data_IF_748895485866
#
_entry.id   IF_748895485866
#
_cell.length_a   1.000
_cell.length_b   1.000
_cell.length_c   1.000
_cell.angle_alpha   90.00
_cell.angle_beta   90.00
_cell.angle_gamma   90.00
#
_symmetry.space_group_name_H-M   'P 1'
#
loop_
_entity.id
_entity.type
_entity.pdbx_description
1 polymer ?
#
# COMPACT_ATOMS: atom_id res chain seq x y z
N UNK A 1 5.63 -11.80 -1.82
CA UNK A 1 5.30 -10.93 -2.78
C UNK A 1 4.18 -9.62 -1.75
N UNK A 2 3.75 -9.61 -0.77
CA UNK A 2 2.88 -8.95 0.19
C UNK A 2 4.01 -7.82 0.62
N UNK A 3 5.19 -8.30 1.10
CA UNK A 3 6.17 -7.49 1.62
C UNK A 3 6.68 -6.64 0.29
N UNK A 4 7.17 -7.05 -0.71
CA UNK A 4 7.59 -5.73 -1.78
C UNK A 4 6.41 -5.53 -1.83
N UNK A 5 4.74 -5.30 -1.99
CA UNK A 5 3.53 -4.67 -2.11
C UNK A 5 3.55 -3.50 -1.08
N UNK A 6 3.80 -3.92 0.02
CA UNK A 6 3.88 -2.42 1.34
C UNK A 6 5.17 -1.55 1.35
N UNK A 7 6.34 -2.23 0.82
CA UNK A 7 7.34 -1.60 1.06
C UNK A 7 6.98 -0.26 -0.50
N UNK A 8 6.78 -0.53 -1.67
CA UNK A 8 5.99 0.38 -2.31
C UNK A 8 5.09 1.39 -1.63
N UNK A 9 4.43 1.08 -1.44
CA UNK A 9 3.18 2.26 -0.18
C UNK A 9 4.15 2.99 0.84
N UNK A 10 5.37 2.51 1.69
CA UNK A 10 5.93 3.37 2.16
C UNK A 10 6.89 4.12 1.50
N UNK A 11 7.26 3.78 0.47
CA UNK A 11 7.99 4.56 -0.48
C UNK A 11 7.01 5.86 -1.53
N UNK A 12 5.63 5.52 -1.43
CA UNK A 12 5.21 6.40 -1.74
C UNK A 12 4.41 7.25 -0.61
N UNK A 13 4.37 6.75 0.75
CA UNK A 13 4.18 7.43 1.84
C UNK A 13 5.44 8.95 2.24
N UNK A 14 6.10 8.36 1.88
CA UNK A 14 7.41 8.90 2.55
C UNK A 14 7.87 10.18 1.82
N UNK A 15 6.83 10.18 0.38
CA UNK A 15 6.75 11.60 -0.45
C UNK A 15 6.20 12.80 0.28
N UNK A 16 5.08 12.24 0.88
CA UNK A 16 3.84 13.48 1.39
C UNK A 16 4.96 14.73 1.99
N UNK A 17 5.55 14.93 3.16
CA UNK A 17 6.27 15.49 3.91
C UNK A 17 6.85 16.57 3.01
N UNK A 18 7.84 16.08 1.50
CA UNK A 18 8.74 17.03 1.19
C UNK A 18 7.49 17.35 -0.18
N UNK A 19 6.88 16.84 -0.76
CA UNK A 19 5.99 17.40 -2.12
C UNK A 19 4.73 18.84 -1.84
N UNK A 20 4.57 18.55 -0.47
CA UNK A 20 3.50 19.79 -0.06
C UNK A 20 2.18 19.09 -0.36
N UNK A 21 2.01 18.62 0.74
CA UNK A 21 1.21 17.42 0.72
C UNK A 21 -0.09 18.42 1.87
N UNK A 22 -1.52 18.28 2.05
CA UNK A 22 -2.05 18.94 2.60
C UNK A 22 -1.60 18.27 4.09
N UNK A 23 -1.92 18.38 5.11
CA UNK A 23 -1.78 17.65 6.67
C UNK A 23 -2.77 16.51 6.99
N UNK A 24 -3.68 16.30 6.26
CA UNK A 24 -4.77 15.04 6.15
C UNK A 24 -4.05 13.90 5.82
N UNK A 25 -2.97 14.07 4.09
CA UNK A 25 -2.48 13.37 3.67
C UNK A 25 -1.41 12.91 4.10
N UNK A 26 -0.45 14.19 4.42
CA UNK A 26 0.76 13.69 5.44
C UNK A 26 0.37 12.28 6.96
N UNK A 27 -0.63 13.22 7.53
CA UNK A 27 -1.14 12.44 8.47
C UNK A 27 -1.59 10.50 8.41
N UNK A 28 -2.37 10.85 7.10
CA UNK A 28 -2.96 9.62 6.61
C UNK A 28 -1.33 8.65 5.87
N UNK A 29 -0.20 9.36 5.43
CA UNK A 29 0.93 8.51 5.04
C UNK A 29 1.95 8.70 6.00
N UNK A 30 1.84 8.86 7.36
CA UNK A 30 1.95 8.68 8.37
C UNK A 30 1.79 7.27 9.01
N UNK A 31 0.57 7.09 9.23
CA UNK A 31 -0.38 6.07 9.82
C UNK A 31 -0.23 4.72 8.49
N UNK A 32 -0.08 4.75 7.36
CA UNK A 32 0.45 3.66 6.37
C UNK A 32 2.16 3.34 6.96
N UNK A 33 2.69 4.12 7.04
CA UNK A 33 4.12 3.74 7.02
C UNK A 33 3.79 3.14 8.49
N UNK A 34 3.52 3.24 9.62
CA UNK A 34 3.86 2.51 10.54
C UNK A 34 3.10 1.18 10.53
N UNK A 35 1.74 1.08 9.93
CA UNK A 35 0.57 0.21 9.79
C UNK A 35 1.97 -1.04 9.07
N UNK A 36 2.13 -0.63 7.70
CA UNK A 36 2.43 -1.49 7.16
C UNK A 36 4.31 -1.98 7.35
N UNK A 37 4.98 -1.05 8.17
CA UNK A 37 6.25 -1.29 9.06
C UNK A 37 6.31 -2.73 9.82
N UNK A 38 5.03 -2.53 10.33
CA UNK A 38 4.44 -3.70 11.67
C UNK A 38 4.20 -4.81 10.90
N UNK A 39 3.46 -4.45 9.82
CA UNK A 39 3.05 -5.93 8.90
C UNK A 39 3.99 -6.63 8.26
N UNK A 40 4.78 -5.92 7.74
CA UNK A 40 6.21 -6.37 7.23
C UNK A 40 7.23 -7.15 8.00
N UNK A 41 7.37 -6.52 9.14
CA UNK A 41 8.13 -6.88 10.43
C UNK A 41 7.29 -8.05 10.72
N UNK A 42 6.33 -8.85 10.77
CA UNK A 42 5.72 -9.89 11.49
C UNK A 42 5.75 -10.88 10.03
N UNK A 43 5.25 -10.44 8.42
CA UNK A 43 5.30 -11.17 7.78
C UNK A 43 7.55 -12.33 7.23
N UNK A 44 8.18 -11.03 7.57
CA UNK A 44 9.51 -11.29 7.86
C UNK A 44 9.98 -12.43 9.26
N UNK A 45 9.73 -11.97 9.98
CA UNK A 45 9.59 -13.09 11.34
C UNK A 45 9.43 -14.54 10.79
N UNK A 46 7.89 -14.21 10.39
CA UNK A 46 7.59 -15.81 9.92
C UNK A 46 8.13 -16.20 8.48
N UNK A 47 8.98 -15.77 7.47
CA UNK A 47 9.61 -16.38 7.16
C UNK A 47 10.99 -17.04 7.58
N UNK A 48 11.44 -16.23 8.12
CA UNK A 48 12.80 -16.38 9.18
C UNK A 48 12.56 -17.62 10.20
N UNK A 49 11.71 -18.31 10.98
CA UNK A 49 10.87 -18.99 11.89
C UNK A 49 10.50 -20.25 11.12
N UNK A 50 10.32 -20.21 9.38
CA UNK A 50 10.61 -21.26 8.66
C UNK A 50 11.73 -21.48 7.65
N UNK A 51 13.21 -20.76 7.95
CA UNK A 51 14.12 -21.05 7.03
C UNK A 51 14.09 -20.52 5.83
N UNK A 52 13.10 -19.86 5.22
CA UNK A 52 12.51 -19.40 3.87
C UNK A 52 13.22 -18.10 3.86
N UNK A 53 13.52 -17.96 2.27
CA UNK A 53 13.95 -16.28 2.14
C UNK A 53 13.24 -15.44 2.47
N UNK A 54 13.76 -14.68 2.92
CA UNK A 54 13.32 -13.12 3.26
C UNK A 54 13.48 -12.01 2.50
N UNK A 55 12.63 -11.23 1.74
CA UNK A 55 12.89 -10.31 0.65
C UNK A 55 13.50 -8.99 1.51
N UNK A 56 14.21 -8.23 0.73
CA UNK A 56 14.66 -7.38 1.36
C UNK A 56 13.75 -6.23 1.07
N UNK A 57 13.31 -5.46 1.82
CA UNK A 57 12.13 -4.00 1.33
C UNK A 57 12.43 -3.36 1.19
N UNK A 58 14.13 -2.38 1.09
CA UNK A 58 14.81 -2.18 0.08
C UNK A 58 15.32 -1.97 -1.02
N UNK A 59 15.28 -3.17 -1.74
CA UNK A 59 15.74 -4.58 -2.83
C UNK A 59 14.78 -5.08 -3.47
N UNK A 60 13.46 -4.20 -3.44
CA UNK A 60 12.57 -5.00 -3.59
C UNK A 60 12.80 -5.41 -5.27
N UNK A 61 12.46 -7.15 -5.42
CA UNK A 61 12.97 -7.67 -6.57
C UNK A 61 12.04 -7.44 -8.09
N UNK A 62 12.65 -6.81 -8.70
CA UNK A 62 11.97 -6.41 -9.92
C UNK A 62 10.95 -7.44 -10.64
N UNK A 63 11.50 -8.30 -11.08
CA UNK A 63 10.52 -9.14 -11.29
C UNK A 63 9.41 -10.03 -10.55
N UNK A 64 9.29 -9.91 -9.30
CA UNK A 64 8.61 -10.28 -7.99
C UNK A 64 7.77 -8.95 -8.48
N UNK A 65 7.66 -7.70 -8.71
CA UNK A 65 6.70 -6.30 -8.53
C UNK A 65 6.00 -6.74 -9.81
N UNK A 66 6.65 -7.30 -11.40
CA UNK A 66 6.09 -7.10 -12.41
C UNK A 66 4.19 -8.05 -12.11
N UNK A 67 3.76 -7.92 -12.01
CA UNK A 67 2.66 -8.50 -12.11
C UNK A 67 1.50 -8.69 -10.76
N UNK A 68 2.01 -7.93 -9.62
CA UNK A 68 0.96 -7.52 -8.78
C UNK A 68 -0.34 -7.17 -8.95
N UNK A 69 -1.41 -7.01 -8.29
CA UNK A 69 -2.65 -6.11 -8.29
C UNK A 69 -2.13 -4.52 -7.61
N UNK A 70 -2.31 -3.76 -8.16
CA UNK A 70 -2.28 -2.30 -7.75
C UNK A 70 -0.74 -2.05 -7.59
N UNK A 71 -0.22 -2.77 -7.77
CA UNK A 71 1.80 -2.26 -7.61
C UNK A 71 1.39 -0.66 -8.70
N UNK A 72 2.42 0.18 -8.57
CA UNK A 72 2.49 1.08 -9.61
C UNK A 72 3.64 1.12 -10.46
N UNK A 73 3.89 1.12 -11.55
CA UNK A 73 5.39 1.32 -12.73
C UNK A 73 5.75 2.34 -12.21
N UNK A 74 7.16 2.36 -12.33
CA UNK A 74 8.47 3.10 -12.69
C UNK A 74 7.60 4.55 -13.04
N UNK A 75 7.22 4.91 -14.37
CA UNK A 75 6.46 5.83 -14.81
C UNK A 75 5.23 6.78 -14.05
N UNK A 76 4.58 5.68 -13.30
CA UNK A 76 3.11 5.84 -12.35
C UNK A 76 4.53 6.51 -10.83
N UNK A 77 5.06 5.74 -10.35
CA UNK A 77 6.10 6.35 -9.12
C UNK A 77 6.79 7.32 -9.78
N UNK A 78 7.35 7.72 -10.97
CA UNK A 78 8.02 9.12 -11.11
C UNK A 78 6.72 10.27 -11.67
N UNK A 79 5.31 10.01 -12.40
CA UNK A 79 4.48 10.96 -12.36
C UNK A 79 4.11 11.48 -10.99
N UNK A 80 4.01 10.40 -9.81
CA UNK A 80 3.52 10.84 -8.21
C UNK A 80 4.76 11.55 -7.91
N UNK A 81 6.16 11.52 -7.98
CA UNK A 81 7.49 11.95 -7.24
C UNK A 81 7.45 13.57 -7.83
N UNK A 82 6.95 13.42 -9.17
CA UNK A 82 6.93 14.88 -9.96
C UNK A 82 5.46 15.80 -9.12
N UNK A 83 4.53 15.50 -8.77
CA UNK A 83 3.54 16.08 -8.61
C UNK A 83 3.42 16.97 -7.22
N UNK A 84 3.16 17.78 -7.40
CA UNK A 84 3.14 19.03 -5.72
C UNK A 84 1.89 19.19 -5.38
N UNK A 85 1.45 19.61 -3.91
CA UNK A 85 0.52 20.08 -2.94
C UNK A 85 -0.64 19.63 -3.48
N UNK A 86 -1.53 20.09 -4.08
CA UNK A 86 -3.07 19.39 -4.51
C UNK A 86 -3.26 18.49 -5.55
N UNK A 87 -1.89 18.91 -6.57
CA UNK A 87 -2.31 17.18 -7.64
C UNK A 87 -1.42 16.54 -6.85
N UNK A 88 -0.49 16.55 -6.10
CA UNK A 88 0.35 15.46 -5.01
C UNK A 88 -0.49 14.72 -4.93
N UNK A 89 -1.72 15.50 -3.81
CA UNK A 89 -2.53 14.68 -2.95
C UNK A 89 -3.34 14.18 -3.83
N UNK A 90 -3.87 14.30 -4.87
CA UNK A 90 -4.62 13.98 -5.77
C UNK A 90 -4.35 12.59 -6.27
N UNK A 91 -3.19 12.54 -6.73
CA UNK A 91 -2.45 11.77 -7.00
C UNK A 91 -2.05 10.38 -6.38
N UNK A 92 -1.95 10.82 -4.74
CA UNK A 92 -1.00 9.57 -4.08
C UNK A 92 -2.72 9.23 -3.90
N UNK A 93 -3.72 9.72 -3.41
CA UNK A 93 -5.06 9.38 -2.69
C UNK A 93 -4.89 8.00 -4.03
N UNK A 94 -5.47 8.57 -5.42
CA UNK A 94 -6.26 7.71 -6.12
C UNK A 94 -4.73 6.46 -6.39
N UNK A 95 -3.55 6.70 -6.58
CA UNK A 95 -2.42 5.43 -6.02
C UNK A 95 -2.65 4.53 -5.05
N UNK A 96 -2.62 5.31 -3.87
CA UNK A 96 -2.75 4.10 -2.78
C UNK A 96 -4.26 3.61 -2.57
N UNK A 97 -5.07 4.41 -3.29
CA UNK A 97 -7.04 3.11 -3.10
C UNK A 97 -6.66 2.39 -3.98
N UNK A 98 -6.00 2.14 -5.70
CA UNK A 98 -5.83 1.42 -6.51
C UNK A 98 -4.75 0.24 -5.65
N UNK A 99 -3.49 0.89 -5.30
CA UNK A 99 -2.50 0.01 -4.51
C UNK A 99 -3.08 -1.25 -3.19
N UNK A 100 -4.32 -0.63 -2.57
CA UNK A 100 -4.86 -0.88 -1.33
C UNK A 100 -5.30 -2.20 -1.58
N UNK A 101 -6.41 -1.99 -3.24
CA UNK A 101 -7.09 -2.38 -3.93
C UNK A 101 -6.77 -3.98 -4.59
N UNK A 102 -5.48 -3.48 -4.70
CA UNK A 102 -4.50 -4.82 -5.14
C UNK A 102 -4.27 -6.19 -3.82
N UNK A 103 -3.73 -5.02 -2.90
CA UNK A 103 -3.71 -5.89 -1.60
C UNK A 103 -5.29 -7.06 -1.49
N UNK A 104 -5.82 -6.48 -1.28
CA UNK A 104 -7.22 -6.97 -0.94
C UNK A 104 -7.17 -7.73 -1.79
N UNK A 105 -7.19 -8.12 -3.21
CA UNK A 105 -7.06 -8.99 -4.11
C UNK A 105 -6.06 -10.12 -3.64
N UNK A 106 -4.90 -10.01 -3.81
CA UNK A 106 -4.16 -10.81 -3.27
C UNK A 106 -4.38 -11.71 -1.65
N UNK A 107 -5.06 -11.14 -1.19
CA UNK A 107 -5.34 -11.95 0.46
C UNK A 107 -6.45 -12.34 0.06
N UNK A 108 -7.47 -12.26 -0.84
CA UNK A 108 -8.29 -13.39 -1.32
C UNK A 108 -8.10 -14.67 -2.19
N UNK A 109 -6.65 -14.04 -2.61
CA UNK A 109 -6.63 -14.85 -3.88
C UNK A 109 -5.71 -16.26 -3.24
N UNK A 110 -5.01 -15.63 -1.67
CA UNK A 110 -4.52 -16.75 -0.87
C UNK A 110 -5.23 -17.61 -0.47
N UNK A 111 -6.83 -16.43 0.29
CA UNK A 111 -8.25 -17.68 0.74
C UNK A 111 -8.16 -18.75 0.08
N UNK A 112 -8.18 -18.41 -1.47
CA UNK A 112 -9.23 -19.30 -2.52
C UNK A 112 -7.67 -20.55 -2.40
N UNK A 113 -6.66 -20.28 -2.35
CA UNK A 113 -5.69 -21.44 -2.38
C UNK A 113 -5.62 -23.04 -1.30
N UNK A 114 -6.01 -23.89 -2.25
CA UNK A 114 -6.23 -25.06 -1.10
C UNK A 114 -5.09 -25.05 0.59
N UNK A 115 -5.87 -25.36 1.49
CA UNK A 115 -4.97 -25.70 2.35
C UNK A 115 -4.34 -24.07 2.85
N UNK A 116 -4.77 -23.11 2.40
CA UNK A 116 -5.02 -21.64 3.32
C UNK A 116 -5.68 -21.75 4.63
N UNK A 117 -5.01 -20.90 5.50
CA UNK A 117 -5.53 -20.52 6.41
C UNK A 117 -5.10 -21.54 7.51
N UNK A 118 -5.16 -22.47 6.83
CA UNK A 118 -4.55 -23.38 8.45
C UNK A 118 -3.30 -23.22 9.49
N UNK A 119 -2.74 -22.45 8.70
CA UNK A 119 -1.54 -21.53 9.70
C UNK A 119 -2.48 -20.10 10.40
N UNK A 120 -2.49 -20.30 11.76
CA UNK A 120 -3.25 -19.35 12.49
C UNK A 120 -2.46 -17.83 12.37
N UNK A 121 -1.71 -17.66 12.32
CA UNK A 121 -0.56 -16.58 12.11
C UNK A 121 -1.05 -15.80 10.72
N UNK A 122 -0.89 -16.52 9.51
CA UNK A 122 -1.28 -16.10 8.55
C UNK A 122 -2.55 -15.77 8.22
N UNK A 123 -3.56 -16.23 8.76
CA UNK A 123 -4.74 -16.30 8.58
C UNK A 123 -5.46 -14.64 9.07
N UNK A 124 -5.09 -14.76 10.39
CA UNK A 124 -4.70 -13.56 11.18
C UNK A 124 -4.44 -12.32 10.58
N UNK A 125 -3.14 -12.12 10.85
CA UNK A 125 -2.21 -11.59 9.21
C UNK A 125 -3.36 -10.98 8.16
N UNK A 126 -3.34 -11.88 7.49
CA UNK A 126 -4.26 -11.79 6.40
C UNK A 126 -5.25 -11.29 6.53
N UNK A 127 -6.45 -11.74 7.42
CA UNK A 127 -7.58 -10.69 7.84
C UNK A 127 -7.40 -9.46 8.18
N UNK A 128 -6.63 -9.26 8.75
CA UNK A 128 -5.78 -8.20 10.00
C UNK A 128 -5.57 -6.85 8.49
N UNK A 129 -5.00 -7.52 7.33
CA UNK A 129 -4.55 -6.46 6.44
C UNK A 129 -5.85 -6.04 5.82
N UNK A 130 -6.72 -7.33 4.98
CA UNK A 130 -8.15 -7.40 4.44
C UNK A 130 -8.99 -6.19 5.06
N UNK A 131 -9.02 -6.29 6.52
CA UNK A 131 -9.87 -5.30 6.96
C UNK A 131 -9.75 -3.46 7.13
N UNK A 132 -8.04 -3.76 7.31
CA UNK A 132 -7.81 -2.45 7.68
C UNK A 132 -7.32 -1.51 6.01
N UNK A 133 -7.03 -2.29 5.22
CA UNK A 133 -6.96 -1.56 3.84
C UNK A 133 -8.21 -1.42 3.21
N UNK A 134 -9.38 -2.03 3.25
CA UNK A 134 -10.55 -1.60 3.22
C UNK A 134 -10.94 -0.67 3.85
N UNK A 135 -10.58 -0.40 5.32
CA UNK A 135 -11.24 1.05 5.94
C UNK A 135 -10.32 1.74 5.29
N UNK A 136 -9.23 1.92 4.80
CA UNK A 136 -8.52 2.77 4.95
C UNK A 136 -8.41 3.09 2.94
N UNK A 137 -8.96 2.40 2.28
CA UNK A 137 -9.81 2.80 1.09
C UNK A 137 -11.09 3.68 1.13
N UNK A 138 -11.95 3.31 2.30
CA UNK A 138 -13.39 4.16 2.50
C UNK A 138 -13.01 5.69 3.16
N UNK A 139 -11.96 5.50 3.71
CA UNK A 139 -11.11 7.09 4.14
C UNK A 139 -10.51 7.68 2.88
N UNK A 140 -9.38 7.20 2.34
CA UNK A 140 -9.21 7.88 0.79
C UNK A 140 -10.04 8.59 -0.16
N UNK A 141 -11.47 7.72 -0.35
CA UNK A 141 -12.13 7.84 -1.42
C UNK A 141 -12.80 9.12 -0.48
N UNK A 142 -13.43 9.42 0.67
CA UNK A 142 -14.01 10.30 1.52
C UNK A 142 -12.93 11.52 1.21
N UNK A 143 -11.25 11.42 1.20
CA UNK A 143 -10.16 12.49 1.13
C UNK A 143 -10.66 12.93 -0.42
N UNK A 144 -10.39 12.15 -1.23
CA UNK A 144 -10.47 12.05 -2.75
C UNK A 144 -11.63 13.14 -3.50
N UNK A 145 -12.59 12.68 -3.12
CA UNK A 145 -14.04 13.36 -3.49
C UNK A 145 -13.95 14.50 -3.35
N UNK A 146 -13.56 15.44 -2.08
CA UNK A 146 -13.74 17.05 -2.65
C UNK A 146 -12.50 17.05 -3.81
N UNK A 147 -11.32 16.63 -3.83
CA UNK A 147 -10.41 17.30 -4.87
C UNK A 147 -10.80 17.08 -6.51
N UNK A 148 -11.64 16.15 -6.50
CA UNK A 148 -12.28 15.93 -7.63
C UNK A 148 -13.13 17.25 -8.11
N UNK A 149 -13.95 17.99 -6.78
CA UNK A 149 -14.79 18.74 -7.78
C UNK A 149 -13.91 20.08 -7.70
N UNK A 150 -12.44 20.13 -6.94
CA UNK A 150 -12.30 21.87 -7.14
C UNK A 150 -11.67 22.13 -8.25
N UNK A 151 -11.48 21.10 -9.09
CA UNK A 151 -10.85 21.90 -10.48
C UNK A 151 -11.82 22.41 -11.07
N UNK A 152 -13.38 22.66 -10.97
CA UNK A 152 -14.38 22.80 -11.76
C UNK A 152 -14.79 23.78 -11.38
N UNK A 153 -14.77 25.12 -10.52
CA UNK A 153 -14.88 25.72 -9.78
C UNK A 153 -14.24 27.12 -10.98
N UNK A 154 -15.31 27.86 -11.77
CA UNK A 154 -14.55 28.72 -12.74
C UNK A 154 -13.69 29.87 -12.28
#
# INVERSE_FOLDING_TARGET
MMIAHHAQAIVMSEMAPSHGASESVRTLAARIINAQRDEIAVMQLWLQDRRQPVPDPARPDEHAAHGMPGMLSAAQLAALDAARGAAFDRLFLRSMITHHEGAVTMVKELFATDGAGQNPTVFKLASDINVDQRTEIARMQRMLAPLLFAESAP
#
